data_IF_935193694176
#
_entry.id   IF_935193694176
#
_cell.length_a   1.000
_cell.length_b   1.000
_cell.length_c   1.000
_cell.angle_alpha   90.00
_cell.angle_beta   90.00
_cell.angle_gamma   90.00
#
_symmetry.space_group_name_H-M   'P 1'
#
loop_
_entity.id
_entity.type
_entity.pdbx_description
1 polymer ?
#
# COMPACT_ATOMS: atom_id res chain seq x y z
N UNK A 1 -0.20 20.52 -8.82
CA UNK A 1 -0.64 18.99 -9.25
C UNK A 1 -1.26 18.65 -7.59
N UNK A 2 -2.39 18.40 -7.07
CA UNK A 2 -3.04 18.22 -6.67
C UNK A 2 -1.99 16.70 -5.74
N UNK A 3 -1.69 16.35 -4.45
CA UNK A 3 -1.07 15.34 -3.71
C UNK A 3 -1.97 14.46 -4.16
N UNK A 4 -1.07 13.25 -4.99
CA UNK A 4 -2.24 12.12 -5.63
C UNK A 4 -2.38 10.47 -4.68
N UNK A 5 -1.29 11.09 -3.14
CA UNK A 5 -1.65 10.00 -2.48
C UNK A 5 -2.32 10.28 -1.09
N UNK A 6 -2.60 9.71 -0.93
CA UNK A 6 -3.40 9.38 0.95
C UNK A 6 -3.79 10.83 1.46
N UNK A 7 -4.17 11.74 0.33
CA UNK A 7 -3.84 13.13 0.95
C UNK A 7 -3.42 13.90 1.73
N UNK A 8 -3.75 15.42 1.56
CA UNK A 8 -3.49 15.74 2.94
C UNK A 8 -4.30 16.11 3.91
N UNK A 9 -4.06 15.57 5.30
CA UNK A 9 -5.28 15.53 6.15
C UNK A 9 -3.98 15.72 7.56
N UNK A 10 -4.94 16.55 8.45
CA UNK A 10 -4.14 16.57 9.72
C UNK A 10 -4.60 15.55 11.03
N UNK A 11 -5.39 14.78 10.56
CA UNK A 11 -5.30 12.77 10.79
C UNK A 11 -4.09 12.29 10.20
N UNK A 12 -3.15 12.49 9.87
CA UNK A 12 -1.84 11.18 9.20
C UNK A 12 -0.66 12.04 9.81
N UNK A 13 0.02 11.10 10.46
CA UNK A 13 1.10 11.86 10.82
C UNK A 13 2.38 10.83 10.41
N UNK A 14 3.23 11.29 9.87
CA UNK A 14 4.12 10.66 9.01
C UNK A 14 5.67 10.01 10.36
N UNK A 15 5.76 8.58 10.38
CA UNK A 15 6.72 8.15 11.01
C UNK A 15 8.16 8.06 10.41
N UNK A 16 7.80 8.03 9.31
CA UNK A 16 9.39 8.05 8.46
C UNK A 16 10.86 8.82 9.12
N UNK A 17 11.71 8.47 8.62
CA UNK A 17 12.96 9.09 9.05
C UNK A 17 14.08 8.57 9.79
N UNK A 18 14.72 8.77 10.99
CA UNK A 18 15.26 7.91 11.71
C UNK A 18 15.27 7.54 12.75
N UNK A 19 15.15 6.02 13.19
CA UNK A 19 14.79 4.77 13.72
C UNK A 19 15.95 4.25 14.41
N UNK A 20 15.56 3.82 15.91
CA UNK A 20 16.76 2.96 16.54
C UNK A 20 16.90 1.67 15.81
N UNK A 21 18.50 1.17 15.78
CA UNK A 21 18.01 0.06 14.73
C UNK A 21 18.92 -1.02 15.48
N UNK A 22 18.79 -2.25 15.70
CA UNK A 22 19.40 -3.54 15.85
C UNK A 22 19.16 -4.71 15.16
N UNK A 23 20.74 -5.28 14.32
CA UNK A 23 20.62 -6.33 13.59
C UNK A 23 21.31 -7.36 14.25
N UNK A 24 20.47 -8.60 14.41
CA UNK A 24 20.62 -10.38 14.41
C UNK A 24 20.52 -10.93 13.30
N UNK A 25 22.06 -12.03 13.49
CA UNK A 25 21.76 -12.96 12.27
C UNK A 25 20.24 -13.84 12.16
N UNK A 26 19.75 -14.34 13.87
CA UNK A 26 18.79 -14.91 13.82
C UNK A 26 17.78 -14.70 15.05
N UNK A 27 17.00 -15.21 15.06
CA UNK A 27 15.65 -14.60 16.77
C UNK A 27 16.43 -15.06 17.97
N UNK A 28 17.62 -16.30 17.49
CA UNK A 28 18.15 -16.36 19.19
C UNK A 28 19.52 -15.33 19.50
N UNK A 29 19.59 -14.25 18.72
CA UNK A 29 20.81 -13.18 19.07
C UNK A 29 19.98 -11.96 19.00
N UNK A 30 18.33 -11.69 19.05
CA UNK A 30 17.97 -10.73 19.13
C UNK A 30 17.66 -10.62 20.81
N UNK A 31 17.99 -9.16 21.21
CA UNK A 31 18.15 -8.31 22.31
C UNK A 31 17.02 -9.12 22.86
N UNK A 32 16.90 -9.57 24.08
CA UNK A 32 15.86 -9.53 24.79
C UNK A 32 15.30 -8.97 25.58
N UNK A 33 13.61 -8.72 25.45
CA UNK A 33 13.10 -7.38 26.04
C UNK A 33 13.51 -5.69 25.46
N UNK A 34 13.62 -6.24 24.44
CA UNK A 34 13.90 -4.38 23.70
C UNK A 34 12.96 -3.66 23.24
N UNK A 35 11.58 -4.80 23.48
CA UNK A 35 10.06 -3.98 22.90
C UNK A 35 9.35 -3.31 24.44
N UNK A 36 10.28 -3.54 25.83
CA UNK A 36 10.15 -3.22 27.05
C UNK A 36 10.07 -1.88 26.82
N UNK A 37 9.21 -1.17 27.84
CA UNK A 37 8.85 0.28 27.26
C UNK A 37 10.01 1.59 27.81
N UNK A 38 10.84 1.12 28.89
CA UNK A 38 11.34 1.46 29.76
C UNK A 38 13.12 0.97 28.95
N UNK A 39 13.39 -0.07 28.18
CA UNK A 39 14.45 -0.41 27.35
C UNK A 39 15.02 0.64 26.95
N UNK A 40 16.18 0.76 27.09
CA UNK A 40 17.41 1.90 26.80
C UNK A 40 18.05 1.78 25.24
N UNK A 41 17.59 2.47 23.88
CA UNK A 41 17.87 1.88 23.09
C UNK A 41 19.02 3.01 22.23
N UNK A 42 19.48 3.94 23.33
CA UNK A 42 20.50 5.25 23.07
C UNK A 42 21.73 4.60 22.41
N UNK A 43 22.07 3.45 22.60
CA UNK A 43 23.21 2.98 22.25
C UNK A 43 23.20 1.94 21.05
N UNK A 44 21.86 1.68 20.31
CA UNK A 44 21.72 1.19 19.03
C UNK A 44 22.15 2.54 18.01
N UNK A 45 22.11 1.54 16.64
CA UNK A 45 22.87 2.41 15.32
C UNK A 45 21.12 3.41 15.02
N UNK A 46 21.35 3.81 14.24
CA UNK A 46 20.48 4.80 13.65
C UNK A 46 19.91 4.40 12.16
N UNK A 47 18.93 3.91 11.69
CA UNK A 47 18.71 3.70 10.07
C UNK A 47 17.48 4.19 9.76
N UNK A 48 17.75 4.71 8.31
CA UNK A 48 16.03 5.35 8.20
C UNK A 48 14.89 4.79 7.83
N UNK A 49 13.91 4.78 7.96
CA UNK A 49 12.66 4.17 7.53
C UNK A 49 11.99 4.87 6.42
N UNK A 50 11.47 4.75 5.06
CA UNK A 50 11.43 3.30 5.05
C UNK A 50 12.90 3.17 4.01
N UNK A 51 13.34 1.77 4.22
CA UNK A 51 14.60 1.08 3.32
C UNK A 51 14.70 -0.11 3.69
N UNK A 52 15.53 -0.68 2.75
CA UNK A 52 15.86 -1.90 2.90
C UNK A 52 17.19 -2.08 3.78
N UNK A 53 17.28 -3.25 4.56
CA UNK A 53 18.54 -2.79 5.92
C UNK A 53 19.55 -3.41 4.46
N UNK A 54 19.68 -3.91 3.86
CA UNK A 54 21.09 -4.12 3.27
C UNK A 54 21.34 -3.50 2.01
N UNK A 55 20.26 -1.74 1.87
CA UNK A 55 20.92 -1.17 1.13
C UNK A 55 21.67 -0.15 2.48
N UNK A 56 21.72 -0.04 3.51
CA UNK A 56 21.89 0.54 4.99
C UNK A 56 22.89 -0.16 5.26
N UNK A 57 23.67 -1.03 4.70
CA UNK A 57 24.82 -1.72 5.15
C UNK A 57 25.01 -2.76 6.37
N UNK A 58 23.36 -3.48 6.16
CA UNK A 58 23.46 -4.84 7.40
C UNK A 58 23.17 -5.73 6.32
N UNK A 59 24.02 -6.46 6.05
CA UNK A 59 23.74 -7.73 5.32
C UNK A 59 24.36 -8.05 4.05
N UNK A 60 23.35 -8.69 2.87
CA UNK A 60 23.82 -8.36 1.40
C UNK A 60 22.58 -8.40 0.56
N UNK A 61 22.26 -7.77 -0.68
CA UNK A 61 21.46 -7.95 -0.94
C UNK A 61 21.47 -9.42 -1.93
N UNK A 62 20.35 -10.26 -2.63
CA UNK A 62 20.18 -11.34 -2.96
C UNK A 62 19.59 -11.76 -4.33
N UNK A 63 19.71 -12.16 -5.27
CA UNK A 63 19.03 -12.19 -6.58
C UNK A 63 18.75 -13.88 -6.04
N UNK A 64 17.43 -14.49 -6.55
CA UNK A 64 17.24 -15.79 -6.60
C UNK A 64 15.81 -15.45 -7.63
N UNK A 65 15.64 -16.60 -8.64
CA UNK A 65 14.34 -16.24 -9.79
C UNK A 65 13.42 -17.96 -9.22
N UNK A 66 14.55 -18.84 -9.50
CA UNK A 66 13.42 -20.16 -9.22
C UNK A 66 13.82 -21.09 -7.92
N UNK A 67 14.80 -20.51 -7.46
CA UNK A 67 15.25 -21.20 -6.10
C UNK A 67 15.31 -20.05 -4.82
N UNK A 68 14.30 -20.69 -3.82
CA UNK A 68 14.53 -20.27 -2.67
C UNK A 68 15.72 -19.57 -2.08
N UNK A 69 15.41 -18.15 -1.13
CA UNK A 69 16.91 -17.98 -0.86
C UNK A 69 17.36 -18.34 0.10
N UNK A 70 17.24 -19.39 0.76
CA UNK A 70 17.85 -20.48 1.78
C UNK A 70 18.50 -21.58 0.89
N UNK A 71 18.05 -21.94 -0.22
CA UNK A 71 19.12 -23.19 -1.03
C UNK A 71 19.99 -23.00 -0.86
N UNK A 72 20.89 -23.85 -0.82
CA UNK A 72 22.31 -24.07 -0.47
C UNK A 72 22.89 -23.50 0.98
N UNK A 73 22.06 -23.23 1.43
CA UNK A 73 22.59 -22.79 3.11
C UNK A 73 22.59 -23.48 3.95
N UNK A 74 21.27 -23.67 4.05
CA UNK A 74 20.21 -24.87 5.03
C UNK A 74 19.51 -25.47 4.59
N UNK A 75 19.19 -26.39 4.49
CA UNK A 75 17.80 -27.44 3.90
C UNK A 75 16.70 -27.06 4.78
N UNK A 76 15.52 -27.12 4.64
CA UNK A 76 14.53 -26.95 5.32
C UNK A 76 13.24 -27.39 4.56
N UNK A 77 12.06 -28.29 5.96
CA UNK A 77 11.04 -28.14 5.11
C UNK A 77 9.93 -27.40 4.61
N UNK A 78 8.84 -28.07 4.18
CA UNK A 78 8.20 -26.93 3.28
C UNK A 78 7.15 -26.82 4.14
N UNK A 79 6.93 -25.20 4.88
CA UNK A 79 6.56 -24.59 5.81
C UNK A 79 7.56 -23.91 6.84
N UNK A 80 8.69 -24.54 6.71
CA UNK A 80 9.43 -24.54 7.93
C UNK A 80 10.00 -23.11 7.46
N UNK A 81 11.29 -22.26 8.35
CA UNK A 81 12.13 -21.37 7.80
C UNK A 81 13.61 -21.90 8.17
N UNK A 82 14.31 -20.97 8.19
CA UNK A 82 15.83 -21.37 8.32
C UNK A 82 15.97 -20.58 10.01
N UNK A 83 17.15 -21.37 10.47
CA UNK A 83 16.90 -21.45 11.90
C UNK A 83 18.42 -20.60 12.27
N UNK A 84 19.57 -21.17 11.66
CA UNK A 84 21.00 -20.74 11.78
C UNK A 84 21.23 -19.24 11.13
N UNK A 85 20.48 -18.96 9.77
CA UNK A 85 20.82 -17.77 9.05
C UNK A 85 19.34 -17.51 9.05
N UNK A 86 18.74 -16.09 9.53
CA UNK A 86 17.66 -15.71 9.50
C UNK A 86 17.77 -14.27 9.79
N UNK A 87 18.23 -13.36 8.96
CA UNK A 87 18.95 -12.30 9.63
C UNK A 87 16.82 -11.31 10.72
N UNK A 88 17.05 -11.09 11.50
CA UNK A 88 16.14 -10.26 12.06
C UNK A 88 16.64 -8.53 12.15
N UNK A 89 15.63 -7.40 12.30
CA UNK A 89 16.24 -6.52 12.25
C UNK A 89 15.10 -5.54 13.24
N UNK A 90 15.44 -5.19 14.47
CA UNK A 90 15.04 -4.90 15.48
C UNK A 90 14.89 -3.14 15.75
N UNK A 91 13.56 -2.47 15.04
CA UNK A 91 13.72 -0.98 15.32
C UNK A 91 12.95 -0.52 16.47
N UNK A 92 13.15 1.17 16.57
CA UNK A 92 12.51 1.60 17.96
C UNK A 92 12.10 2.68 17.53
N UNK A 93 11.24 2.89 17.37
CA UNK A 93 10.89 5.05 17.29
C UNK A 93 9.93 5.17 18.70
N UNK A 94 10.27 6.21 19.08
CA UNK A 94 9.63 7.29 20.01
C UNK A 94 8.65 8.47 19.06
N UNK A 95 7.41 8.53 19.68
CA UNK A 95 6.52 9.73 18.87
C UNK A 95 5.99 10.25 19.67
N UNK A 96 5.14 11.31 19.93
CA UNK A 96 3.79 12.11 20.29
C UNK A 96 2.97 11.71 19.52
N UNK A 97 1.81 11.49 19.88
CA UNK A 97 0.41 11.40 19.24
C UNK A 97 -0.21 12.91 18.96
N UNK A 98 -0.11 13.36 17.65
CA UNK A 98 -0.78 15.03 17.34
C UNK A 98 -1.79 15.10 18.21
N UNK A 99 -2.27 16.26 18.45
CA UNK A 99 -2.99 16.64 19.28
C UNK A 99 -4.41 16.76 18.95
N UNK A 100 -4.32 16.82 17.50
CA UNK A 100 -5.90 16.66 16.97
C UNK A 100 -6.26 15.07 16.82
N UNK A 101 -5.17 13.77 16.95
CA UNK A 101 -5.18 13.19 16.94
C UNK A 101 -5.78 12.42 18.31
N UNK A 102 -5.95 13.00 19.13
CA UNK A 102 -6.12 12.70 20.95
C UNK A 102 -7.43 12.37 21.04
N UNK A 103 -7.54 11.55 21.71
CA UNK A 103 -9.06 10.97 21.82
C UNK A 103 -10.05 10.60 20.61
N UNK A 104 -9.55 10.01 19.61
CA UNK A 104 -10.06 9.49 18.55
C UNK A 104 -9.04 8.07 18.59
N UNK A 105 -9.85 6.87 17.87
CA UNK A 105 -9.01 5.74 17.41
C UNK A 105 -7.92 6.20 16.40
N UNK A 106 -6.66 5.39 16.66
CA UNK A 106 -5.36 5.80 16.29
C UNK A 106 -5.44 4.46 15.55
N UNK A 107 -4.71 4.52 14.50
CA UNK A 107 -3.85 3.29 13.67
C UNK A 107 -2.40 3.65 13.44
N UNK A 108 -1.52 2.56 13.21
CA UNK A 108 -0.54 2.63 12.82
C UNK A 108 -0.39 1.95 11.45
N UNK A 109 0.11 2.13 10.10
CA UNK A 109 -0.12 1.50 9.31
C UNK A 109 1.39 1.47 8.27
N UNK A 110 1.98 0.42 8.08
CA UNK A 110 2.99 -0.01 7.76
C UNK A 110 2.74 -0.29 5.90
N UNK A 111 3.36 0.51 5.30
CA UNK A 111 2.63 0.50 3.80
C UNK A 111 3.51 -0.95 2.81
N UNK A 112 4.68 -1.19 3.59
CA UNK A 112 5.63 -2.63 3.15
C UNK A 112 6.89 -2.46 4.41
N UNK A 113 6.84 -4.10 4.82
CA UNK A 113 7.81 -4.49 5.48
C UNK A 113 7.68 -6.23 5.03
N UNK A 114 9.14 -6.41 4.70
CA UNK A 114 9.79 -7.61 4.01
C UNK A 114 10.64 -8.61 4.76
N UNK A 115 10.14 -9.53 5.41
CA UNK A 115 9.21 -10.88 5.21
C UNK A 115 7.63 -10.64 5.83
N UNK A 116 8.05 -10.07 7.11
CA UNK A 116 7.10 -10.40 8.19
C UNK A 116 7.09 -9.27 9.23
N UNK A 117 6.40 -8.82 10.12
CA UNK A 117 6.43 -7.20 11.24
C UNK A 117 5.27 -7.88 12.25
N UNK A 118 6.60 -7.75 13.38
CA UNK A 118 5.81 -8.14 15.16
C UNK A 118 5.90 -6.56 15.44
N UNK A 119 4.93 -6.57 16.31
CA UNK A 119 4.58 -4.35 16.61
C UNK A 119 4.28 -4.87 17.78
N UNK A 120 4.91 -4.35 19.15
CA UNK A 120 4.80 -3.35 20.36
C UNK A 120 4.46 -2.04 20.55
N UNK A 121 3.61 -1.26 21.05
CA UNK A 121 3.92 0.15 21.93
C UNK A 121 3.79 -0.43 23.03
N UNK A 122 4.57 0.52 24.05
CA UNK A 122 4.86 0.92 25.61
C UNK A 122 4.78 -0.50 25.90
N UNK A 123 5.32 -1.15 25.39
CA UNK A 123 5.71 -2.82 25.95
C UNK A 123 4.90 -4.16 25.51
N UNK A 124 3.65 -3.56 25.33
CA UNK A 124 2.89 -4.37 25.24
C UNK A 124 2.62 -4.81 23.39
N UNK A 125 2.58 -6.10 23.10
CA UNK A 125 2.26 -6.61 22.11
C UNK A 125 1.15 -6.05 21.44
N UNK A 126 1.26 -5.78 20.00
CA UNK A 126 -0.14 -5.13 19.49
C UNK A 126 -0.48 -5.97 17.95
N UNK A 127 0.52 -6.68 17.63
CA UNK A 127 -0.32 -7.71 16.24
C UNK A 127 1.21 -8.74 15.43
N UNK A 128 0.65 -8.86 14.59
CA UNK A 128 2.10 -9.49 13.86
C UNK A 128 1.18 -9.47 12.02
N UNK A 129 2.13 -9.53 11.03
CA UNK A 129 1.91 -9.47 9.20
C UNK A 129 3.12 -10.26 8.73
N UNK A 130 2.68 -11.00 7.75
CA UNK A 130 3.47 -11.41 6.99
C UNK A 130 3.38 -11.58 5.82
N UNK A 131 2.63 -10.51 4.87
CA UNK A 131 2.28 -9.83 4.00
C UNK A 131 3.87 -8.70 3.40
N UNK A 132 4.53 -9.02 2.75
CA UNK A 132 5.23 -8.00 2.18
C UNK A 132 4.98 -6.56 1.35
N UNK A 133 4.31 -7.13 0.65
CA UNK A 133 3.58 -5.91 -0.51
C UNK A 133 2.34 -5.52 0.09
N UNK A 134 1.60 -5.58 1.21
CA UNK A 134 0.15 -4.93 0.94
C UNK A 134 0.31 -4.05 2.72
N UNK A 135 -0.25 -3.35 2.78
CA UNK A 135 -0.37 -2.32 4.14
C UNK A 135 -0.65 -3.43 5.58
N UNK A 136 0.18 -2.96 5.86
CA UNK A 136 -0.11 -3.83 7.66
C UNK A 136 -0.55 -3.21 8.32
N UNK A 137 -1.82 -3.04 9.03
CA UNK A 137 -2.19 -1.98 9.77
C UNK A 137 -2.71 -2.57 11.12
N UNK A 138 -2.52 -1.74 11.79
CA UNK A 138 -2.52 -2.23 13.53
C UNK A 138 -3.24 -0.94 13.87
N UNK A 139 -4.74 -1.65 15.13
CA UNK A 139 -5.22 -0.41 16.32
C UNK A 139 -4.32 -0.16 17.13
N UNK A 140 -3.83 1.15 18.09
CA UNK A 140 -3.17 1.55 18.86
C UNK A 140 -3.86 2.35 19.94
N UNK A 141 -4.95 2.67 19.98
CA UNK A 141 -6.01 3.22 20.81
C UNK A 141 -5.65 2.84 21.46
N UNK A 142 -5.84 1.62 22.88
CA UNK A 142 -5.83 1.14 23.68
C UNK A 142 -4.39 0.97 24.70
N UNK A 143 -3.13 0.92 23.53
CA UNK A 143 -1.90 0.64 24.21
C UNK A 143 -1.26 2.30 24.41
N UNK A 144 -1.60 3.22 23.82
CA UNK A 144 -1.06 4.75 23.37
C UNK A 144 -0.83 5.28 25.01
N UNK A 145 -0.05 6.17 25.73
CA UNK A 145 -0.07 6.68 26.69
C UNK A 145 0.18 8.42 26.82
N UNK A 146 -0.25 9.03 27.72
CA UNK A 146 -0.01 10.05 27.79
C UNK A 146 1.56 10.97 27.61
N UNK A 147 1.76 11.54 26.30
CA UNK A 147 3.46 12.03 26.46
C UNK A 147 4.01 10.96 25.66
N UNK A 148 5.38 10.86 25.20
CA UNK A 148 6.46 10.34 24.36
C UNK A 148 5.66 8.58 24.23
N UNK A 149 5.75 8.24 23.54
CA UNK A 149 4.68 6.61 23.06
C UNK A 149 6.55 5.52 22.59
N UNK A 150 6.53 4.65 23.02
CA UNK A 150 7.84 3.68 22.09
C UNK A 150 7.00 2.80 21.73
N UNK A 151 7.33 3.16 20.16
CA UNK A 151 6.80 1.94 19.33
C UNK A 151 8.23 1.00 19.38
N UNK A 152 7.89 -0.60 19.18
CA UNK A 152 8.85 -1.25 19.16
C UNK A 152 8.79 -2.30 17.64
N UNK A 153 9.56 -2.82 16.50
CA UNK A 153 9.12 -3.67 15.91
C UNK A 153 9.97 -5.08 15.43
N UNK A 154 9.89 -5.97 14.88
CA UNK A 154 11.18 -6.97 14.70
C UNK A 154 10.24 -7.13 13.46
N UNK A 155 11.46 -7.34 12.61
CA UNK A 155 10.83 -7.97 11.37
C UNK A 155 11.94 -8.90 11.01
N UNK A 156 11.73 -9.80 10.30
CA UNK A 156 13.04 -11.14 10.01
C UNK A 156 12.49 -10.92 8.94
N UNK A 157 13.77 -11.44 7.80
CA UNK A 157 14.01 -11.78 6.18
C UNK A 157 13.07 -12.68 5.69
N UNK A 158 12.91 -13.87 6.46
CA UNK A 158 12.31 -15.05 5.84
C UNK A 158 11.09 -15.24 7.06
N UNK A 159 9.94 -15.74 6.67
CA UNK A 159 8.81 -15.74 7.03
C UNK A 159 8.13 -16.86 6.87
N UNK A 160 7.37 -18.15 7.23
CA UNK A 160 6.31 -19.06 6.87
C UNK A 160 5.56 -18.41 5.23
N UNK A 161 5.57 -17.36 5.46
CA UNK A 161 4.79 -16.32 4.33
C UNK A 161 6.55 -16.30 3.25
N UNK A 162 7.18 -16.55 3.49
CA UNK A 162 8.47 -16.44 2.06
C UNK A 162 8.84 -17.72 1.20
N UNK A 163 7.57 -18.87 1.63
CA UNK A 163 7.44 -19.59 0.82
C UNK A 163 6.17 -19.51 -0.21
N UNK A 164 5.16 -18.31 -0.58
CA UNK A 164 4.54 -17.95 -1.10
C UNK A 164 4.80 -16.61 -1.74
N UNK A 165 6.13 -16.11 -1.00
CA UNK A 165 6.40 -14.69 -1.90
C UNK A 165 7.62 -15.33 -2.23
N UNK A 166 8.13 -16.32 -3.57
CA UNK A 166 9.33 -16.95 -3.92
C UNK A 166 9.18 -16.30 -5.79
N UNK A 167 8.65 -14.66 -5.66
CA UNK A 167 8.94 -14.44 -6.97
C UNK A 167 10.00 -14.10 -7.66
N UNK A 168 10.51 -13.99 -8.44
CA UNK A 168 11.78 -13.75 -9.37
C UNK A 168 12.19 -12.24 -8.88
N UNK A 169 12.45 -11.88 -8.50
CA UNK A 169 13.24 -10.56 -7.99
C UNK A 169 14.51 -10.60 -6.97
N UNK A 170 15.13 -9.84 -6.47
CA UNK A 170 16.30 -9.30 -5.50
C UNK A 170 15.24 -9.62 -4.32
N UNK A 171 16.27 -9.92 -3.31
CA UNK A 171 15.50 -10.59 -1.78
C UNK A 171 16.42 -9.71 -0.91
N UNK A 172 15.24 -8.99 -0.60
CA UNK A 172 15.60 -7.93 1.09
C UNK A 172 15.30 -7.67 2.08
N UNK A 173 15.21 -6.96 2.99
CA UNK A 173 14.37 -7.39 3.91
C UNK A 173 14.20 -5.58 4.83
N UNK A 174 13.24 -5.82 5.98
CA UNK A 174 12.70 -4.22 6.31
C UNK A 174 11.36 -3.83 5.95
N UNK A 175 11.66 -2.46 6.68
CA UNK A 175 10.71 -1.36 6.60
C UNK A 175 10.53 -0.75 5.53
N UNK A 176 10.51 -1.12 4.15
CA UNK A 176 11.01 -0.12 3.07
C UNK A 176 10.02 0.60 2.09
N UNK A 177 8.69 0.56 2.47
CA UNK A 177 7.49 1.72 2.65
C UNK A 177 6.91 2.73 3.60
N UNK A 178 6.36 3.33 3.31
CA UNK A 178 6.07 4.64 4.24
C UNK A 178 5.49 3.62 5.55
N UNK A 179 5.29 4.39 6.60
CA UNK A 179 5.00 4.55 8.23
C UNK A 179 4.26 5.76 8.27
N UNK A 180 3.15 5.66 9.05
CA UNK A 180 2.47 6.39 9.62
C UNK A 180 1.30 6.48 10.30
N UNK A 181 0.70 7.19 11.35
CA UNK A 181 -0.41 6.65 12.13
C UNK A 181 -1.00 8.01 11.26
N UNK A 182 -2.71 7.38 11.55
CA UNK A 182 -4.10 7.91 11.20
C UNK A 182 -5.11 7.71 12.10
N UNK A 183 -5.73 8.75 12.14
CA UNK A 183 -6.98 8.38 13.10
C UNK A 183 -8.26 9.24 12.74
N UNK A 184 -9.40 7.73 13.03
CA UNK A 184 -10.67 8.35 12.30
C UNK A 184 -11.70 8.38 13.31
N UNK A 185 -12.66 9.46 12.86
CA UNK A 185 -13.37 10.08 13.49
C UNK A 185 -14.54 8.89 14.03
N UNK A 186 -15.16 9.44 14.91
CA UNK A 186 -16.37 8.96 15.25
C UNK A 186 -17.02 8.37 14.41
N UNK A 187 -17.23 9.69 13.21
CA UNK A 187 -18.13 9.36 12.12
C UNK A 187 -17.32 8.99 10.63
N UNK A 188 -16.87 7.67 10.07
CA UNK A 188 -15.68 8.05 8.95
C UNK A 188 -16.62 6.98 7.97
N UNK A 189 -15.56 7.05 6.81
CA UNK A 189 -15.93 6.33 5.89
C UNK A 189 -14.86 4.93 6.36
N UNK A 190 -15.24 3.54 6.10
CA UNK A 190 -14.68 2.37 6.24
C UNK A 190 -13.95 2.29 4.99
N UNK A 191 -14.90 2.03 4.35
CA UNK A 191 -14.55 1.51 2.98
C UNK A 191 -15.64 2.30 1.58
N UNK A 192 -15.01 2.56 0.68
CA UNK A 192 -15.70 3.03 -0.58
C UNK A 192 -15.62 2.51 -1.78
N UNK A 193 -16.58 1.01 -2.06
CA UNK A 193 -16.57 0.05 -3.41
C UNK A 193 -17.08 1.31 -4.66
N UNK A 194 -16.17 1.56 -5.44
CA UNK A 194 -16.37 2.10 -6.57
C UNK A 194 -16.33 1.30 -8.11
N UNK A 195 -17.36 0.86 -8.89
CA UNK A 195 -17.72 0.71 -10.09
C UNK A 195 -17.83 1.81 -10.79
N UNK A 196 -16.82 2.06 -12.20
CA UNK A 196 -17.31 2.80 -13.29
C UNK A 196 -17.10 1.79 -14.49
N UNK A 197 -18.24 2.19 -15.37
CA UNK A 197 -18.33 1.70 -16.94
C UNK A 197 -18.61 2.96 -18.15
N UNK A 198 -18.60 2.29 -19.23
CA UNK A 198 -18.87 3.33 -20.65
C UNK A 198 -19.56 2.54 -21.22
N UNK A 199 -20.63 2.90 -21.49
CA UNK A 199 -21.50 2.03 -22.55
C UNK A 199 -21.78 2.44 -24.05
N UNK A 200 -20.43 3.56 -24.48
CA UNK A 200 -20.45 4.06 -25.72
C UNK A 200 -20.81 5.15 -25.61
N UNK A 201 -21.47 6.04 -25.02
CA UNK A 201 -21.90 7.49 -25.29
C UNK A 201 -21.88 7.84 -23.28
N UNK A 202 -22.47 7.05 -22.26
CA UNK A 202 -22.64 7.28 -21.08
C UNK A 202 -21.89 7.01 -20.02
N UNK A 203 -21.17 7.63 -19.25
CA UNK A 203 -20.53 6.92 -17.85
C UNK A 203 -21.74 6.11 -17.20
N UNK A 204 -21.71 4.52 -16.82
CA UNK A 204 -22.26 4.01 -15.96
C UNK A 204 -21.10 4.24 -14.47
N UNK A 205 -21.90 4.92 -13.14
CA UNK A 205 -21.42 5.15 -11.81
C UNK A 205 -22.31 3.91 -11.13
N UNK A 206 -21.51 3.31 -10.14
CA UNK A 206 -21.96 3.15 -8.95
C UNK A 206 -20.82 2.97 -7.58
N UNK A 207 -21.32 3.78 -6.40
CA UNK A 207 -20.64 3.31 -5.37
C UNK A 207 -21.23 3.07 -4.26
N UNK A 208 -20.98 1.90 -3.48
CA UNK A 208 -21.05 1.40 -2.00
C UNK A 208 -20.02 1.60 -1.23
N UNK A 209 -20.97 2.30 0.57
CA UNK A 209 -20.43 3.21 1.31
C UNK A 209 -20.36 2.21 2.59
N UNK A 210 -19.18 1.43 2.95
CA UNK A 210 -19.24 0.98 4.41
C UNK A 210 -18.99 2.46 5.78
N UNK A 211 -20.16 2.99 6.47
CA UNK A 211 -19.88 3.99 7.01
C UNK A 211 -20.13 4.10 8.49
N UNK A 212 -18.95 4.08 9.38
CA UNK A 212 -18.86 3.71 10.62
C UNK A 212 -19.59 5.30 11.53
N UNK A 213 -20.34 5.02 12.54
CA UNK A 213 -21.15 6.15 13.32
C UNK A 213 -22.66 6.81 12.81
N UNK A 214 -22.95 8.25 13.59
CA UNK A 214 -24.04 8.50 13.04
C UNK A 214 -23.50 9.77 12.07
N UNK A 215 -24.29 9.63 10.99
CA UNK A 215 -23.33 11.18 9.90
C UNK A 215 -24.53 11.61 9.04
N UNK A 216 -24.71 12.60 8.49
CA UNK A 216 -25.63 12.89 7.03
C UNK A 216 -24.51 12.53 6.16
N UNK A 217 -24.72 11.98 5.05
CA UNK A 217 -24.13 11.72 3.46
C UNK A 217 -24.34 12.23 2.59
N UNK A 218 -23.25 13.87 2.20
CA UNK A 218 -23.46 13.47 0.49
C UNK A 218 -22.06 12.81 -0.03
N UNK A 219 -22.55 12.59 -1.31
CA UNK A 219 -22.14 12.01 -2.07
C UNK A 219 -22.05 13.33 -3.51
N UNK A 220 -21.11 13.79 -4.15
CA UNK A 220 -20.49 14.60 -5.05
C UNK A 220 -20.23 13.64 -6.56
N UNK A 221 -19.98 13.78 -7.40
CA UNK A 221 -19.57 13.85 -8.47
C UNK A 221 -19.32 15.21 -9.18
N UNK A 222 -17.81 14.98 -9.50
CA UNK A 222 -17.53 16.42 -10.19
C UNK A 222 -16.53 15.64 -11.94
N UNK A 223 -16.41 17.09 -12.67
CA UNK A 223 -15.69 16.99 -13.55
C UNK A 223 -14.37 17.55 -13.51
N UNK A 224 -13.52 17.14 -14.33
CA UNK A 224 -12.18 17.53 -14.28
C UNK A 224 -11.87 19.10 -14.16
N UNK A 225 -13.22 20.30 -14.42
CA UNK A 225 -13.39 21.76 -13.94
C UNK A 225 -13.76 21.36 -12.81
N UNK A 226 -14.22 20.91 -11.98
CA UNK A 226 -14.87 21.01 -10.41
C UNK A 226 -16.54 21.01 -10.44
N UNK A 227 -17.21 20.69 -11.63
CA UNK A 227 -18.33 20.98 -11.75
C UNK A 227 -18.70 20.17 -11.75
N UNK A 228 -20.11 20.43 -10.76
CA UNK A 228 -20.86 19.27 -9.91
C UNK A 228 -21.91 18.52 -11.41
N UNK A 229 -21.42 17.37 -11.77
CA UNK A 229 -22.39 16.76 -12.84
C UNK A 229 -23.29 15.23 -12.15
N UNK A 230 -23.20 15.28 -10.84
CA UNK A 230 -24.22 14.46 -10.30
C UNK A 230 -24.30 14.82 -8.56
N UNK A 231 -25.25 14.73 -7.78
CA UNK A 231 -25.22 15.08 -6.21
C UNK A 231 -26.39 13.78 -5.83
N UNK A 232 -26.03 13.05 -4.33
CA UNK A 232 -27.10 12.19 -4.21
C UNK A 232 -26.75 12.21 -2.19
N UNK A 233 -28.17 12.45 -1.41
CA UNK A 233 -27.30 12.31 -0.12
C UNK A 233 -27.50 10.73 0.50
N UNK A 234 -27.58 9.66 -0.41
CA UNK A 234 -28.14 8.25 -0.16
C UNK A 234 -26.80 7.77 1.11
N UNK A 235 -27.20 7.46 2.09
CA UNK A 235 -26.18 6.68 3.07
C UNK A 235 -25.19 5.69 2.54
N UNK A 236 -25.96 4.81 1.53
CA UNK A 236 -25.18 3.39 1.71
C UNK A 236 -24.73 2.91 0.23
N UNK A 237 -25.38 3.31 -0.82
CA UNK A 237 -24.78 3.38 -2.53
C UNK A 237 -25.68 4.71 -3.11
N UNK A 238 -24.54 4.70 -4.08
CA UNK A 238 -25.41 5.70 -5.21
C UNK A 238 -25.08 5.15 -6.65
N UNK A 239 -25.92 5.11 -7.56
CA UNK A 239 -25.92 4.86 -8.59
C UNK A 239 -26.40 5.84 -10.13
N UNK A 240 -25.46 6.62 -10.84
CA UNK A 240 -25.86 7.73 -11.78
C UNK A 240 -25.38 7.01 -13.10
N UNK A 241 -26.33 7.48 -13.93
CA UNK A 241 -25.85 7.82 -15.91
C UNK A 241 -25.62 9.34 -15.86
N UNK A 242 -24.26 9.02 -16.43
CA UNK A 242 -23.55 10.31 -16.52
C UNK A 242 -23.60 10.52 -18.01
N UNK A 243 -24.79 10.85 -18.52
CA UNK A 243 -24.79 11.82 -19.90
C UNK A 243 -23.72 12.56 -20.34
N UNK A 244 -23.57 11.42 -21.80
CA UNK A 244 -22.11 12.05 -23.05
C UNK A 244 -21.05 12.15 -22.17
N UNK A 245 -20.54 11.32 -21.57
CA UNK A 245 -19.09 11.12 -20.24
C UNK A 245 -18.17 11.47 -21.41
N UNK A 246 -17.27 12.10 -20.92
CA UNK A 246 -15.93 12.03 -21.24
C UNK A 246 -15.07 10.32 -21.19
N UNK A 247 -14.88 9.19 -21.76
CA UNK A 247 -14.26 8.05 -21.79
C UNK A 247 -12.55 8.39 -21.11
N UNK A 248 -12.10 7.55 -20.10
CA UNK A 248 -11.04 7.16 -20.27
C UNK A 248 -10.31 6.44 -20.89
N UNK A 249 -9.30 6.88 -21.63
CA UNK A 249 -7.91 5.62 -22.17
C UNK A 249 -6.59 6.60 -21.91
N UNK A 250 -5.58 5.01 -22.42
CA UNK A 250 -4.39 6.38 -22.24
C UNK A 250 -4.03 6.89 -23.21
N UNK A 251 -4.30 7.17 -23.81
CA UNK A 251 -4.04 8.38 -24.39
C UNK A 251 -4.80 9.70 -24.26
N UNK A 252 -6.03 9.73 -23.47
CA UNK A 252 -6.88 10.93 -22.85
C UNK A 252 -7.45 10.17 -21.94
N UNK A 253 -6.80 10.46 -20.72
CA UNK A 253 -6.67 9.82 -19.66
C UNK A 253 -7.80 10.90 -19.09
N UNK A 254 -8.91 11.28 -19.51
CA UNK A 254 -9.94 11.73 -18.41
C UNK A 254 -10.86 11.32 -16.92
N UNK A 255 -10.56 11.82 -16.09
CA UNK A 255 -10.76 11.74 -15.08
C UNK A 255 -11.37 12.62 -14.15
N UNK A 256 -12.83 12.05 -13.57
CA UNK A 256 -14.09 12.90 -12.73
C UNK A 256 -13.24 12.34 -11.31
N UNK A 257 -14.11 13.21 -10.36
CA UNK A 257 -13.74 12.95 -8.72
C UNK A 257 -15.10 12.78 -8.10
N UNK A 258 -14.80 11.59 -7.13
CA UNK A 258 -16.41 11.50 -6.65
C UNK A 258 -15.58 11.51 -5.16
N UNK A 259 -16.61 12.59 -4.39
CA UNK A 259 -16.26 12.81 -3.00
C UNK A 259 -17.22 12.23 -2.00
N UNK A 260 -17.25 11.70 -0.89
CA UNK A 260 -18.21 11.77 0.22
C UNK A 260 -17.75 12.42 1.01
N UNK A 261 -18.82 13.30 1.34
CA UNK A 261 -18.82 14.51 2.73
C UNK A 261 -19.39 13.69 3.82
N UNK A 262 -19.20 13.69 5.17
CA UNK A 262 -19.70 13.39 6.47
C UNK A 262 -19.97 14.87 7.29
N UNK A 263 -20.84 14.92 7.43
CA UNK A 263 -21.12 15.98 8.53
C UNK A 263 -21.94 15.08 9.77
N UNK A 264 -21.80 16.23 11.03
CA UNK A 264 -22.80 16.02 12.05
C UNK A 264 -24.18 16.69 12.33
N UNK A 265 -24.93 15.67 13.30
CA UNK A 265 -26.48 16.39 13.61
C UNK A 265 -26.52 17.79 13.73
N UNK A 266 -25.11 18.92 13.47
CA UNK A 266 -25.11 20.07 13.23
C UNK A 266 -25.09 20.88 12.63
N UNK A 267 -24.37 19.73 11.03
CA UNK A 267 -24.25 20.12 9.59
C UNK A 267 -22.50 20.43 9.97
N UNK A 268 -21.72 20.23 10.77
CA UNK A 268 -20.04 20.32 10.53
C UNK A 268 -19.34 19.29 10.24
N UNK A 269 -18.66 19.50 8.93
CA UNK A 269 -17.96 18.83 8.48
C UNK A 269 -16.95 17.32 9.48
N UNK A 270 -17.27 16.03 9.15
CA UNK A 270 -16.50 15.76 9.79
C UNK A 270 -15.48 14.87 9.10
N UNK A 271 -15.71 14.43 7.60
CA UNK A 271 -14.70 14.00 7.07
C UNK A 271 -15.22 14.33 5.68
N UNK A 272 -14.30 13.97 4.95
CA UNK A 272 -14.17 14.20 3.11
C UNK A 272 -13.28 13.32 2.51
N UNK A 273 -13.94 12.51 1.59
CA UNK A 273 -13.24 11.25 1.37
C UNK A 273 -13.46 11.22 -0.58
N UNK A 274 -12.09 11.48 -1.07
CA UNK A 274 -12.04 11.66 -2.50
C UNK A 274 -11.55 10.37 -2.92
N UNK A 275 -12.18 10.30 -4.45
CA UNK A 275 -11.60 9.11 -5.28
C UNK A 275 -11.45 9.38 -6.38
N UNK A 276 -10.46 9.38 -7.25
CA UNK A 276 -10.75 9.42 -9.39
C UNK A 276 -11.23 8.66 -9.66
N UNK A 277 -11.88 8.49 -10.27
CA UNK A 277 -13.13 7.91 -11.75
C UNK A 277 -13.13 8.04 -12.90
N UNK A 278 -12.77 6.86 -13.52
CA UNK A 278 -12.19 7.06 -14.86
C UNK A 278 -13.57 6.03 -15.53
N UNK A 279 -14.15 6.57 -16.66
CA UNK A 279 -15.36 5.83 -17.40
C UNK A 279 -14.67 5.17 -18.70
N UNK A 280 -14.93 3.39 -18.62
CA UNK A 280 -14.09 2.98 -19.58
C UNK A 280 -15.17 1.43 -19.29
N UNK A 281 -15.03 1.22 -20.65
CA UNK A 281 -15.28 -0.62 -20.93
C UNK A 281 -14.11 -1.00 -21.42
N UNK A 282 -13.56 -2.53 -20.94
CA UNK A 282 -12.53 -3.21 -21.43
C UNK A 282 -13.82 -4.48 -21.69
N UNK A 283 -13.68 -4.79 -22.71
CA UNK A 283 -14.19 -5.84 -23.19
C UNK A 283 -13.75 -6.68 -24.19
N UNK A 284 -13.71 -8.37 -24.14
CA UNK A 284 -13.05 -9.14 -25.10
C UNK A 284 -14.81 -9.43 -26.61
N UNK A 285 -14.24 -8.75 -27.65
CA UNK A 285 -15.38 -8.58 -28.53
C UNK A 285 -15.23 -9.19 -29.77
N UNK A 286 -15.60 -10.61 -30.28
CA UNK A 286 -15.42 -11.68 -31.32
C UNK A 286 -13.68 -11.74 -31.20
N UNK A 287 -12.87 -12.28 -30.05
CA UNK A 287 -12.19 -12.08 -29.22
C UNK A 287 -10.70 -11.69 -29.86
N UNK A 288 -11.35 -10.03 -29.55
CA UNK A 288 -10.23 -9.06 -29.96
C UNK A 288 -10.53 -8.18 -28.77
N UNK A 289 -9.49 -7.42 -28.06
CA UNK A 289 -9.42 -6.93 -27.01
C UNK A 289 -9.84 -5.35 -27.60
N UNK A 290 -10.83 -4.92 -26.66
CA UNK A 290 -11.18 -3.17 -26.94
C UNK A 290 -11.19 -2.65 -25.74
N UNK A 291 -11.35 -0.74 -25.98
CA UNK A 291 -11.37 -0.44 -25.07
C UNK A 291 -12.37 0.49 -25.34
N UNK A 292 -13.26 0.74 -24.91
CA UNK A 292 -14.41 1.75 -25.19
C UNK A 292 -14.88 1.26 -26.47
N UNK A 293 -15.48 0.27 -27.24
CA UNK A 293 -15.46 -0.39 -28.27
C UNK A 293 -14.78 -0.02 -29.23
N UNK A 294 -13.37 0.23 -28.78
CA UNK A 294 -12.15 0.18 -29.92
C UNK A 294 -11.11 -0.66 -29.23
N UNK A 295 -10.73 -1.41 -30.72
CA UNK A 295 -9.63 -2.45 -30.64
C UNK A 295 -8.25 -1.47 -29.94
N UNK A 296 -7.76 -2.36 -29.07
CA UNK A 296 -6.43 -1.60 -28.10
C UNK A 296 -5.39 -2.58 -28.75
N UNK A 297 -3.85 -2.65 -27.91
CA UNK A 297 -2.61 -2.99 -28.40
C UNK A 297 -1.93 -2.82 -27.16
N UNK A 298 -1.39 -3.48 -26.18
CA UNK A 298 -0.61 -2.91 -25.20
C UNK A 298 0.50 -3.17 -25.32
N UNK A 299 1.20 -2.26 -25.41
CA UNK A 299 3.09 -2.01 -25.81
C UNK A 299 3.23 -1.55 -24.40
N UNK A 300 3.65 -2.31 -23.67
CA UNK A 300 3.86 -2.68 -22.53
C UNK A 300 4.78 -3.47 -21.78
N UNK A 301 5.60 -3.08 -20.80
CA UNK A 301 6.28 -3.43 -19.99
C UNK A 301 6.42 -4.24 -19.11
N UNK A 302 7.78 -4.74 -18.33
CA UNK A 302 7.62 -5.81 -17.27
C UNK A 302 8.44 -4.91 -16.43
N UNK A 303 7.43 -4.17 -15.01
CA UNK A 303 8.20 -2.78 -14.32
C UNK A 303 7.96 -4.22 -12.82
N UNK A 304 9.66 -3.59 -12.26
CA UNK A 304 9.88 -3.99 -10.86
C UNK A 304 9.91 -2.24 -9.89
N UNK A 305 9.54 -2.42 -9.26
CA UNK A 305 9.60 -0.93 -8.01
C UNK A 305 11.05 -1.31 -7.62
N UNK A 306 12.12 -0.11 -8.39
CA UNK A 306 13.13 -0.38 -8.32
C UNK A 306 14.02 0.96 -8.62
N UNK A 307 15.26 1.38 -7.42
CA UNK A 307 16.65 1.95 -7.58
C UNK A 307 17.77 1.12 -7.71
N UNK A 308 18.60 1.40 -8.37
CA UNK A 308 19.72 0.95 -7.82
C UNK A 308 20.90 1.23 -6.36
N UNK A 309 20.31 2.32 -5.65
CA UNK A 309 20.77 2.64 -4.65
C UNK A 309 19.74 2.58 -3.40
N UNK A 310 18.54 2.40 -3.73
CA UNK A 310 17.49 2.30 -2.54
C UNK A 310 16.83 0.62 -2.72
N UNK A 311 17.25 0.38 -3.77
CA UNK A 311 16.04 -1.63 -4.15
C UNK A 311 14.82 -0.89 -4.29
N UNK A 312 13.84 -1.51 -3.55
CA UNK A 312 12.05 -1.57 -3.75
C UNK A 312 12.18 -0.19 -2.70
N UNK A 313 12.41 0.86 -2.27
CA UNK A 313 12.56 2.05 -1.38
C UNK A 313 12.82 3.04 -2.31
N UNK A 314 11.19 2.99 -3.01
CA UNK A 314 11.39 3.90 -4.19
C UNK A 314 10.32 5.05 -4.05
N UNK A 315 10.44 6.57 -4.84
CA UNK A 315 9.99 7.74 -4.61
C UNK A 315 8.92 7.92 -5.57
N UNK A 316 8.15 8.99 -5.37
CA UNK A 316 7.38 9.51 -5.97
C UNK A 316 8.17 9.92 -7.17
N UNK A 317 9.51 10.57 -6.69
CA UNK A 317 10.02 11.01 -8.10
C UNK A 317 10.19 10.45 -9.10
N UNK A 318 11.27 8.68 -8.76
CA UNK A 318 11.60 7.54 -8.99
C UNK A 318 10.33 7.23 -9.75
N UNK A 319 8.98 6.93 -9.41
CA UNK A 319 7.87 6.42 -10.07
C UNK A 319 7.46 7.57 -11.43
N UNK A 320 7.14 9.41 -10.71
CA UNK A 320 7.17 9.91 -11.80
C UNK A 320 7.84 9.84 -13.29
N UNK A 321 9.50 9.75 -13.03
CA UNK A 321 10.58 9.28 -13.79
C UNK A 321 10.28 8.48 -15.21
N UNK A 322 9.81 6.90 -14.66
CA UNK A 322 9.07 5.88 -14.99
C UNK A 322 8.42 5.77 -15.91
N UNK A 323 6.74 6.70 -15.42
CA UNK A 323 5.74 7.03 -16.26
C UNK A 323 5.72 8.04 -17.76
N UNK A 324 6.78 8.92 -17.48
CA UNK A 324 7.58 9.80 -18.31
C UNK A 324 8.31 9.65 -19.45
N UNK A 325 8.71 8.51 -18.86
CA UNK A 325 9.98 7.70 -20.08
C UNK A 325 8.92 6.67 -20.84
N UNK A 326 7.81 6.09 -20.43
CA UNK A 326 7.23 5.18 -20.86
C UNK A 326 6.19 6.08 -22.01
N UNK A 327 5.10 7.20 -21.30
CA UNK A 327 5.03 8.17 -22.34
C UNK A 327 5.84 8.66 -23.66
N UNK A 328 7.11 9.45 -23.57
CA UNK A 328 7.81 9.70 -24.03
C UNK A 328 8.19 8.57 -25.09
N UNK A 329 8.05 7.06 -24.72
CA UNK A 329 8.42 6.01 -25.80
C UNK A 329 7.35 5.61 -26.38
N UNK A 330 6.62 6.02 -26.26
CA UNK A 330 5.15 5.35 -26.64
C UNK A 330 4.30 3.37 -25.82
N UNK A 331 4.92 3.84 -24.81
CA UNK A 331 4.37 2.79 -23.94
C UNK A 331 3.32 3.27 -23.43
N UNK A 332 2.19 2.14 -23.34
CA UNK A 332 1.02 2.36 -23.17
C UNK A 332 0.12 1.33 -21.24
N UNK A 333 1.92 0.50 -21.34
CA UNK A 333 0.86 -0.37 -20.68
C UNK A 333 2.04 -1.05 -19.65
N UNK A 334 1.69 -0.85 -18.25
CA UNK A 334 2.96 -1.97 -17.31
C UNK A 334 2.53 -2.75 -16.60
N UNK A 335 3.05 -3.88 -16.46
CA UNK A 335 3.04 -5.39 -15.59
C UNK A 335 3.56 -5.24 -14.66
N UNK A 336 2.84 -5.03 -13.46
CA UNK A 336 3.43 -4.71 -11.78
C UNK A 336 4.39 -6.11 -11.59
N UNK A 337 5.48 -6.57 -12.29
CA UNK A 337 5.94 -7.81 -11.43
C UNK A 337 6.52 -7.82 -10.64
N UNK A 338 6.66 -8.48 -9.92
CA UNK A 338 5.54 -10.10 -9.70
C UNK A 338 5.18 -9.53 -8.14
N UNK A 339 4.32 -8.23 -7.57
CA UNK A 339 3.67 -8.11 -6.78
C UNK A 339 2.86 -6.52 -6.61
N UNK A 340 2.24 -5.94 -5.48
CA UNK A 340 1.56 -4.72 -5.93
C UNK A 340 2.32 -3.55 -5.22
N UNK A 341 2.23 -3.17 -5.76
CA UNK A 341 3.25 -1.56 -5.97
C UNK A 341 2.50 -1.10 -5.01
N UNK A 342 3.27 0.33 -5.01
CA UNK A 342 2.98 1.17 -3.87
C UNK A 342 1.87 2.50 -4.50
N UNK A 343 0.92 2.36 -3.62
CA UNK A 343 -0.86 3.03 -4.05
C UNK A 343 -0.66 4.10 -4.89
N UNK A 344 0.56 5.04 -4.39
CA UNK A 344 1.17 6.27 -5.84
C UNK A 344 0.64 5.96 -7.13
N UNK A 345 1.59 4.41 -7.18
CA UNK A 345 1.74 4.01 -8.70
C UNK A 345 0.50 3.84 -9.14
N UNK A 346 -0.88 3.72 -8.81
CA UNK A 346 -1.85 3.05 -9.17
C UNK A 346 -2.65 4.77 -9.65
N UNK A 347 -2.17 5.35 -8.96
CA UNK A 347 -3.32 7.06 -8.98
C UNK A 347 -2.37 7.63 -10.35
N UNK A 348 -0.50 7.25 -10.42
CA UNK A 348 0.15 7.38 -11.62
C UNK A 348 -0.80 7.46 -12.63
N UNK A 349 -0.88 5.46 -13.06
CA UNK A 349 -1.13 4.78 -13.85
C UNK A 349 -2.44 5.89 -14.55
N UNK A 350 -3.79 5.65 -13.74
CA UNK A 350 -4.72 6.37 -13.95
C UNK A 350 -4.72 8.07 -14.40
N UNK A 351 -3.58 8.89 -13.70
CA UNK A 351 -3.52 9.98 -14.18
C UNK A 351 -2.86 10.65 -16.02
N UNK A 352 -1.89 9.77 -15.70
CA UNK A 352 -0.74 9.52 -17.21
C UNK A 352 -1.45 8.83 -17.80
N UNK A 353 -2.42 8.11 -18.18
CA UNK A 353 -2.93 6.93 -19.33
C UNK A 353 -1.92 5.97 -19.50
N UNK A 354 -2.09 4.84 -18.56
CA UNK A 354 -0.88 3.64 -18.71
C UNK A 354 -2.02 2.75 -17.92
N UNK A 355 -2.11 1.77 -18.67
CA UNK A 355 -2.86 0.62 -19.09
C UNK A 355 -2.10 -0.62 -17.51
N UNK A 356 -2.86 -1.04 -17.26
CA UNK A 356 -2.27 -1.67 -15.86
C UNK A 356 -2.37 -3.31 -15.74
N UNK A 357 -1.26 -4.41 -15.47
CA UNK A 357 -1.29 -5.94 -15.40
C UNK A 357 -0.77 -5.91 -13.77
N UNK A 358 -2.02 -5.56 -13.07
CA UNK A 358 -1.32 -6.07 -11.22
C UNK A 358 -1.44 -7.11 -11.27
N UNK A 359 -0.21 -7.76 -10.29
CA UNK A 359 -0.03 -8.86 -9.98
C UNK A 359 -0.48 -9.33 -8.48
N UNK A 360 -0.72 -10.16 -7.78
CA UNK A 360 -1.05 -10.43 -6.38
C UNK A 360 0.58 -11.04 -5.67
N UNK A 361 0.69 -10.90 -4.66
CA UNK A 361 1.84 -11.22 -3.85
C UNK A 361 2.02 -12.58 -3.56
N UNK A 362 1.46 -13.84 -4.57
CA UNK A 362 1.62 -14.65 -4.45
C UNK A 362 2.21 -15.72 -5.68
N UNK A 363 3.74 -15.95 -5.14
CA UNK A 363 4.31 -17.01 -5.96
C UNK A 363 4.83 -18.10 -5.23
N UNK A 364 5.15 -19.00 -5.90
CA UNK A 364 5.53 -20.58 -5.51
C UNK A 364 6.24 -21.55 -5.88
N UNK A 365 7.31 -22.31 -5.72
CA UNK A 365 8.08 -22.87 -6.08
C UNK A 365 8.20 -24.69 -5.78
N UNK A 366 8.34 -24.70 -4.70
CA UNK A 366 8.46 -25.50 -3.93
C UNK A 366 6.90 -26.29 -3.49
N UNK A 367 5.88 -25.81 -3.74
CA UNK A 367 4.79 -26.09 -3.44
C UNK A 367 3.63 -25.86 -5.13
N UNK A 368 4.40 -25.63 -6.02
CA UNK A 368 3.81 -25.86 -7.32
C UNK A 368 2.73 -27.20 -7.78
N UNK A 369 2.99 -28.18 -7.56
CA UNK A 369 2.03 -29.40 -7.54
C UNK A 369 0.70 -28.67 -7.25
N UNK A 370 0.67 -28.38 -5.71
CA UNK A 370 -0.46 -28.16 -5.31
C UNK A 370 -1.06 -26.63 -5.28
N UNK A 371 -0.43 -25.99 -5.71
CA UNK A 371 -0.75 -24.16 -6.51
C UNK A 371 -1.67 -24.14 -7.36
N UNK A 372 -0.90 -25.55 -8.40
CA UNK A 372 -1.95 -25.77 -9.64
C UNK A 372 -2.92 -26.52 -9.59
N UNK A 373 -3.47 -27.23 -8.31
CA UNK A 373 -4.75 -27.83 -8.01
C UNK A 373 -5.84 -26.86 -7.19
N UNK A 374 -5.55 -25.98 -6.60
CA UNK A 374 -6.21 -25.51 -5.50
C UNK A 374 -5.94 -24.05 -5.31
N UNK A 375 -5.52 -22.93 -6.16
CA UNK A 375 -5.41 -21.83 -6.85
C UNK A 375 -6.54 -21.62 -8.16
#
# INVERSE_FOLDING_TARGET
>A
MEELSHGETSLRCSLNGLWKFHHALNAGQVIPGFEAADYDSRGWADIHVPAHIQMEGYGAPQYANVQYPWDGYQAVEIGEIPQEYNPVASYIKTFFVPAQMVGKRVFISFQGAESCIAVWLNGRYVGFSSDSFTPSEFELTDYLVEGENKLACRVERWSAGSWLEDQDFWRFSGIFRDVFLYAAPSAHVRDMRVISDYDGTNGIFSATLDIAGKCSVKSILTDENGTVIAESNEKKSVNWTIENSKPWSAEIPNLYTFTVILTDESGNEIEVSRTKVGFRRFELKNGIMCLNGKRIIFKGINRHEFDAKTGRAITKEDMLFDIQFMKKNNINAVRTCHYPNNSLWYQLCDAYGIYLIDETNLETHGTWPVSYTHL
#
